data_IF_559144389829
#
_entry.id   IF_559144389829
#
_cell.length_a   1.000
_cell.length_b   1.000
_cell.length_c   1.000
_cell.angle_alpha   90.00
_cell.angle_beta   90.00
_cell.angle_gamma   90.00
#
_symmetry.space_group_name_H-M   'P 1'
#
loop_
_entity.id
_entity.type
_entity.pdbx_description
1 polymer ?
#
# COMPACT_ATOMS: atom_id res chain seq x y z
N UNK A 1 -10.59 -9.06 -8.10
CA UNK A 1 -9.69 -8.75 -6.78
C UNK A 1 -9.53 -9.68 -5.78
N UNK A 2 -8.64 -9.47 -4.68
CA UNK A 2 -8.22 -10.54 -4.08
C UNK A 2 -8.22 -9.72 -2.48
N UNK A 3 -8.24 -10.54 -1.40
CA UNK A 3 -8.38 -10.19 -0.14
C UNK A 3 -6.67 -10.99 0.79
N UNK A 4 -6.40 -9.81 1.41
CA UNK A 4 -5.07 -10.84 2.51
C UNK A 4 -5.36 -10.27 3.98
N UNK A 5 -5.42 -11.23 4.75
CA UNK A 5 -5.40 -11.23 6.18
C UNK A 5 -4.21 -11.29 6.79
N UNK A 6 -3.61 -10.70 7.49
CA UNK A 6 -1.94 -10.91 7.81
C UNK A 6 -2.23 -11.89 9.17
N UNK A 7 -3.73 -12.26 9.81
CA UNK A 7 -3.83 -13.31 10.98
C UNK A 7 -4.03 -14.76 9.94
N UNK A 8 -4.22 -14.24 8.39
CA UNK A 8 -4.27 -16.13 7.99
C UNK A 8 -2.68 -16.74 8.00
N UNK A 9 -1.82 -16.07 8.23
CA UNK A 9 -0.73 -16.74 8.61
C UNK A 9 0.05 -17.18 10.12
N UNK A 10 -0.95 -17.44 10.34
CA UNK A 10 -1.14 -17.89 12.15
C UNK A 10 -0.78 -16.65 13.36
N UNK A 11 -0.63 -15.40 12.84
CA UNK A 11 -0.32 -14.32 13.64
C UNK A 11 -1.52 -13.70 13.90
N UNK A 12 -1.72 -12.98 15.22
CA UNK A 12 -2.96 -12.28 15.96
C UNK A 12 -3.05 -10.79 15.27
N UNK A 13 -2.33 -10.70 14.50
CA UNK A 13 -2.50 -9.11 13.30
C UNK A 13 -3.64 -9.21 13.14
N UNK A 14 -4.63 -8.48 13.39
CA UNK A 14 -5.59 -7.50 12.72
C UNK A 14 -6.00 -7.27 11.05
N UNK A 15 -4.65 -6.53 10.84
CA UNK A 15 -4.42 -5.93 9.54
C UNK A 15 -5.24 -6.86 8.01
N UNK A 16 -6.27 -6.38 7.56
CA UNK A 16 -6.49 -6.73 6.06
C UNK A 16 -6.30 -5.90 5.31
N UNK A 17 -6.12 -6.31 3.78
CA UNK A 17 -6.54 -5.63 2.28
C UNK A 17 -6.55 -6.33 1.61
N UNK A 18 -7.51 -5.40 0.36
CA UNK A 18 -8.23 -6.05 -0.75
C UNK A 18 -7.64 -5.02 -1.87
N UNK A 19 -7.19 -6.18 -2.92
CA UNK A 19 -6.42 -5.25 -4.18
C UNK A 19 -7.07 -5.69 -5.10
N UNK A 20 -6.90 -5.02 -6.43
CA UNK A 20 -8.07 -5.32 -7.97
C UNK A 20 -6.78 -6.18 -8.17
N UNK A 21 -5.59 -6.62 -8.07
CA UNK A 21 -4.66 -7.76 -9.01
C UNK A 21 -3.78 -8.40 -7.36
N UNK A 22 -3.51 -9.46 -7.45
CA UNK A 22 -2.38 -10.39 -6.64
C UNK A 22 -1.54 -9.40 -6.33
N UNK A 23 -1.19 -8.65 -7.51
CA UNK A 23 0.46 -8.07 -7.66
C UNK A 23 0.86 -6.56 -6.34
N UNK A 24 -0.55 -6.48 -6.67
CA UNK A 24 -0.51 -5.18 -5.68
C UNK A 24 -0.98 -5.84 -4.54
N UNK A 25 -1.97 -6.89 -4.75
CA UNK A 25 -2.24 -7.15 -3.26
C UNK A 25 -0.71 -7.52 -2.60
N UNK A 26 -0.25 -8.60 -3.14
CA UNK A 26 1.06 -8.58 -2.42
C UNK A 26 2.46 -7.91 -2.43
N UNK A 27 2.15 -6.58 -3.27
CA UNK A 27 2.94 -5.45 -2.79
C UNK A 27 3.43 -4.49 -1.62
N UNK A 28 1.53 -4.94 -1.36
CA UNK A 28 1.11 -3.59 -0.04
C UNK A 28 1.35 -4.84 0.69
N UNK A 29 1.02 -5.72 0.78
CA UNK A 29 1.29 -7.32 1.95
C UNK A 29 2.88 -7.06 2.45
N UNK A 30 3.93 -6.88 1.62
CA UNK A 30 5.10 -7.08 1.84
C UNK A 30 5.43 -5.52 2.51
N UNK A 31 4.96 -4.62 2.47
CA UNK A 31 5.16 -3.40 2.59
C UNK A 31 4.83 -3.51 4.81
N UNK A 32 3.10 -3.95 4.82
CA UNK A 32 2.98 -4.01 5.82
C UNK A 32 3.64 -5.23 6.61
N UNK A 33 4.37 -6.00 6.02
CA UNK A 33 5.19 -7.08 6.80
C UNK A 33 6.68 -6.78 7.15
N UNK A 34 7.16 -5.86 6.35
CA UNK A 34 8.34 -4.70 6.86
C UNK A 34 8.32 -3.80 7.64
N UNK A 35 7.39 -3.20 7.85
CA UNK A 35 6.96 -1.81 8.84
C UNK A 35 6.32 -2.62 9.91
N UNK A 36 5.38 -3.30 9.53
CA UNK A 36 5.15 -3.83 11.65
C UNK A 36 5.74 -4.82 12.14
N UNK A 37 6.17 -5.48 11.11
CA UNK A 37 6.60 -6.95 11.49
C UNK A 37 8.28 -7.07 11.38
N UNK A 38 8.99 -6.23 10.85
CA UNK A 38 10.02 -5.55 10.52
C UNK A 38 11.00 -6.71 9.75
N UNK A 39 10.23 -7.62 8.96
CA UNK A 39 10.55 -8.41 7.84
C UNK A 39 11.42 -7.62 6.11
N UNK A 40 12.49 -7.57 7.22
CA UNK A 40 13.26 -6.38 6.34
C UNK A 40 14.13 -6.90 4.82
N UNK A 41 13.65 -8.48 4.71
CA UNK A 41 13.95 -9.44 3.35
C UNK A 41 13.04 -10.27 2.90
N UNK A 42 11.58 -9.94 2.63
CA UNK A 42 11.11 -10.64 1.76
C UNK A 42 11.57 -11.22 0.08
N UNK A 43 11.89 -12.46 0.27
CA UNK A 43 12.25 -12.64 -1.30
C UNK A 43 11.01 -12.71 -2.11
N UNK A 44 11.22 -13.43 -3.11
CA UNK A 44 10.20 -13.57 -4.07
C UNK A 44 9.46 -15.34 -4.16
N UNK A 45 9.76 -15.93 -3.08
CA UNK A 45 9.81 -17.17 -2.51
C UNK A 45 8.96 -16.88 -1.46
N UNK A 46 9.22 -15.80 -0.31
CA UNK A 46 8.37 -15.78 0.49
C UNK A 46 6.74 -15.12 0.34
N UNK A 47 7.00 -14.03 -1.29
CA UNK A 47 6.24 -13.63 -1.12
C UNK A 47 5.00 -14.41 -1.87
N UNK A 48 5.74 -15.42 -2.63
CA UNK A 48 5.23 -16.92 -3.21
C UNK A 48 3.78 -17.87 -2.56
N UNK A 49 4.84 -17.47 -1.40
CA UNK A 49 3.90 -18.54 -0.07
C UNK A 49 2.37 -17.40 0.51
N UNK A 50 3.38 -16.05 0.57
CA UNK A 50 2.01 -14.98 1.20
C UNK A 50 0.90 -15.01 0.26
N UNK A 51 1.33 -15.02 -1.16
CA UNK A 51 0.28 -15.97 -1.96
C UNK A 51 -0.62 -16.49 -2.03
N UNK A 52 -0.05 -17.45 -1.65
CA UNK A 52 -1.21 -18.87 -0.85
C UNK A 52 -2.01 -18.61 -0.32
N UNK A 53 -1.78 -17.63 0.75
CA UNK A 53 -2.96 -16.82 1.53
C UNK A 53 -4.17 -16.36 1.08
N UNK A 54 -4.22 -15.76 -0.04
CA UNK A 54 -4.91 -14.42 -0.75
C UNK A 54 -6.38 -15.76 -0.93
N UNK A 55 -7.42 -14.67 -0.48
CA UNK A 55 -8.77 -15.02 -0.88
C UNK A 55 -9.91 -14.17 -1.08
N UNK A 56 -10.94 -14.95 -1.71
CA UNK A 56 -11.73 -13.55 -2.13
C UNK A 56 -12.62 -13.18 -1.01
N UNK A 57 -12.22 -11.76 -1.30
CA UNK A 57 -13.15 -10.70 -0.20
C UNK A 57 -14.69 -11.44 -0.05
N UNK A 58 -14.87 -10.98 0.63
CA UNK A 58 -16.68 -11.25 1.07
C UNK A 58 -17.54 -10.50 -0.26
N UNK A 59 -18.80 -10.38 -0.23
CA UNK A 59 -19.57 -9.40 -1.31
C UNK A 59 -19.01 -8.07 -0.55
N UNK A 60 -19.51 -8.38 0.60
CA UNK A 60 -19.55 -6.65 1.37
C UNK A 60 -18.34 -6.33 1.10
N UNK A 61 -17.28 -6.81 1.74
CA UNK A 61 -15.68 -5.96 1.57
C UNK A 61 -15.79 -5.98 -0.01
N UNK A 62 -15.73 -6.91 -0.59
CA UNK A 62 -15.67 -6.62 -2.46
C UNK A 62 -16.68 -4.91 -2.88
N UNK A 63 -17.70 -5.05 -2.75
CA UNK A 63 -18.67 -3.58 -2.73
C UNK A 63 -17.80 -2.89 -2.28
N UNK A 64 -17.42 -2.67 -1.16
CA UNK A 64 -17.06 -1.71 -0.26
C UNK A 64 -15.55 -1.26 -1.29
N UNK A 65 -14.43 -2.04 -2.00
CA UNK A 65 -13.68 -1.79 -2.69
C UNK A 65 -13.74 -1.74 -3.96
N UNK A 66 -14.91 -1.78 -4.64
CA UNK A 66 -15.26 -1.62 -5.88
C UNK A 66 -15.88 -0.08 -6.13
N UNK A 67 -16.38 0.45 -4.99
CA UNK A 67 -16.73 1.90 -4.38
C UNK A 67 -15.76 2.68 -4.75
N UNK A 68 -14.10 1.78 -4.26
CA UNK A 68 -12.74 2.68 -4.29
C UNK A 68 -12.06 3.30 -5.26
N UNK A 69 -12.95 4.79 -5.60
CA UNK A 69 -12.20 5.22 -6.94
C UNK A 69 -10.46 5.35 -6.79
N UNK A 70 -9.95 5.14 -7.92
CA UNK A 70 -8.41 4.72 -7.63
C UNK A 70 -7.72 6.53 -7.75
N UNK A 71 -6.70 6.64 -6.77
CA UNK A 71 -6.11 8.22 -6.28
C UNK A 71 -4.60 7.74 -6.73
N UNK A 72 -4.13 8.89 -7.41
CA UNK A 72 -3.30 9.43 -7.50
C UNK A 72 -2.53 10.44 -7.02
N UNK A 73 -1.12 10.03 -6.52
CA UNK A 73 0.13 10.78 -6.00
C UNK A 73 0.82 11.09 -6.98
N UNK A 74 1.23 12.36 -6.90
CA UNK A 74 3.04 12.85 -8.14
C UNK A 74 3.55 13.58 -6.99
N UNK A 75 5.04 13.12 -6.71
CA UNK A 75 5.96 13.98 -5.40
C UNK A 75 5.84 15.20 -5.67
N UNK A 76 6.07 15.63 -7.55
CA UNK A 76 6.09 16.98 -7.49
C UNK A 76 5.02 18.10 -6.92
N UNK A 77 3.69 17.05 -7.02
CA UNK A 77 2.50 18.27 -5.99
C UNK A 77 2.45 18.40 -4.76
N UNK A 78 3.86 18.05 -3.93
CA UNK A 78 4.16 19.15 -2.63
C UNK A 78 5.36 19.55 -2.97
N UNK A 79 5.91 19.89 -3.91
CA UNK A 79 6.83 20.77 -4.63
C UNK A 79 8.38 20.16 -4.86
N UNK A 80 8.24 19.18 -4.66
CA UNK A 80 9.56 18.22 -5.18
C UNK A 80 10.11 18.06 -6.09
N UNK A 81 10.84 18.18 -6.70
CA UNK A 81 11.55 18.03 -8.59
C UNK A 81 11.89 16.34 -8.31
N UNK A 82 10.59 15.90 -8.24
CA UNK A 82 10.95 14.55 -8.35
C UNK A 82 9.55 14.10 -9.46
N UNK A 83 9.86 13.16 -10.35
CA UNK A 83 8.41 12.99 -11.07
C UNK A 83 7.70 11.61 -11.03
N UNK A 84 8.34 11.05 -9.90
CA UNK A 84 7.84 9.93 -9.21
C UNK A 84 6.03 9.94 -8.87
N UNK A 85 5.69 9.30 -9.42
CA UNK A 85 3.89 9.08 -8.97
C UNK A 85 3.62 7.43 -8.48
N UNK A 86 2.62 7.37 -7.82
CA UNK A 86 1.83 6.38 -7.18
C UNK A 86 0.26 6.14 -7.04
N UNK A 87 -0.32 5.31 -7.82
CA UNK A 87 -1.66 5.08 -7.81
C UNK A 87 -1.88 3.78 -6.51
N UNK A 88 -2.84 4.11 -6.21
CA UNK A 88 -3.44 3.15 -5.40
C UNK A 88 -5.07 3.37 -5.02
N UNK A 89 -5.90 2.35 -4.40
CA UNK A 89 -6.87 2.66 -4.33
C UNK A 89 -7.53 3.30 -2.70
N UNK A 90 -6.60 3.50 -1.98
CA UNK A 90 -6.81 4.36 -0.57
C UNK A 90 -5.56 5.09 -0.31
N UNK A 91 -5.70 6.00 0.67
CA UNK A 91 -4.74 7.26 1.11
C UNK A 91 -3.77 6.43 1.63
N UNK A 92 -4.18 5.62 2.07
CA UNK A 92 -3.19 4.82 3.19
C UNK A 92 -1.98 4.23 2.31
N UNK A 93 -2.36 3.40 1.69
CA UNK A 93 -1.73 2.65 0.39
C UNK A 93 -0.36 3.87 -0.26
N UNK A 94 -1.13 4.94 -1.00
CA UNK A 94 -0.07 6.30 -1.30
C UNK A 94 0.78 6.55 -0.13
N UNK A 95 -0.15 7.16 0.81
CA UNK A 95 0.89 7.86 2.09
C UNK A 95 2.26 6.50 2.68
N UNK A 96 1.77 5.11 2.43
CA UNK A 96 2.80 4.46 2.78
C UNK A 96 4.08 4.12 1.41
N UNK A 97 3.39 4.03 0.12
CA UNK A 97 4.06 4.15 -0.67
C UNK A 97 5.10 5.15 -1.52
N UNK A 98 4.37 6.67 -0.37
CA UNK A 98 5.51 7.86 -0.33
C UNK A 98 6.31 8.06 0.51
N UNK A 99 5.87 7.56 1.84
CA UNK A 99 7.24 7.21 2.67
C UNK A 99 8.57 6.15 2.14
N UNK A 100 8.15 5.19 1.87
CA UNK A 100 8.76 4.03 1.01
C UNK A 100 9.90 5.31 0.09
N UNK A 101 8.77 5.26 -0.91
CA UNK A 101 9.72 6.39 -2.26
C UNK A 101 10.58 7.17 -1.53
N UNK A 102 10.09 8.45 -0.35
CA UNK A 102 10.78 9.55 0.20
C UNK A 102 12.51 8.73 0.65
N UNK A 103 12.13 7.64 1.85
CA UNK A 103 13.03 6.94 2.44
C UNK A 103 14.21 6.83 1.16
N UNK A 104 13.72 5.73 0.68
CA UNK A 104 14.98 5.04 -0.82
C UNK A 104 15.61 6.12 -2.10
N UNK A 105 14.57 7.30 -2.29
CA UNK A 105 14.84 8.06 -3.11
C UNK A 105 15.43 9.42 -2.55
N UNK A 106 15.06 9.59 -1.18
CA UNK A 106 15.46 11.48 -1.08
C UNK A 106 16.02 11.04 0.75
N UNK A 107 16.23 9.45 0.75
CA UNK A 107 17.09 9.56 1.94
C UNK A 107 15.88 10.21 3.50
N UNK A 108 14.95 10.53 3.44
CA UNK A 108 14.07 11.12 4.62
C UNK A 108 13.65 9.47 5.12
N UNK A 109 14.23 9.37 6.37
CA UNK A 109 13.92 8.80 7.81
C UNK A 109 13.02 8.57 8.59
N UNK A 110 12.64 9.85 8.34
CA UNK A 110 10.98 9.90 9.36
C UNK A 110 9.78 10.78 8.83
N UNK A 111 9.12 9.86 8.29
CA UNK A 111 8.04 10.53 7.59
C UNK A 111 6.90 11.06 8.54
N UNK A 112 7.01 12.09 8.45
CA UNK A 112 6.31 13.29 9.57
C UNK A 112 4.82 12.80 9.46
N UNK A 113 4.09 13.52 10.52
CA UNK A 113 2.61 13.54 10.32
C UNK A 113 2.09 14.70 9.71
N UNK A 114 2.74 15.64 9.59
CA UNK A 114 2.94 16.58 8.53
C UNK A 114 3.02 16.72 7.31
N UNK A 115 3.86 15.57 7.06
CA UNK A 115 4.28 15.09 5.53
C UNK A 115 3.20 14.10 4.83
N UNK A 116 2.78 13.36 6.16
CA UNK A 116 1.28 12.84 5.45
C UNK A 116 0.25 13.23 5.21
N UNK A 117 -0.20 14.59 6.29
CA UNK A 117 -1.00 15.37 5.87
C UNK A 117 -0.52 16.07 4.73
N UNK A 118 0.35 16.42 4.02
CA UNK A 118 0.38 16.95 2.50
C UNK A 118 0.56 15.98 1.60
N UNK A 119 0.72 14.81 1.99
CA UNK A 119 0.36 13.89 0.78
C UNK A 119 -0.94 13.26 0.50
N UNK A 120 -1.68 13.56 1.64
CA UNK A 120 -3.44 13.35 1.47
C UNK A 120 -4.03 14.52 0.74
N UNK A 121 -3.29 15.43 0.94
CA UNK A 121 -3.95 16.54 0.61
C UNK A 121 -4.06 17.05 -0.93
N UNK A 122 -2.45 16.49 -1.03
CA UNK A 122 -2.27 16.51 -2.63
C UNK A 122 -2.82 14.96 -3.37
N UNK A 123 -3.54 14.27 -2.81
CA UNK A 123 -3.97 13.39 -3.93
C UNK A 123 -5.14 13.81 -4.63
N UNK A 124 -5.18 13.14 -5.96
CA UNK A 124 -5.67 13.40 -6.76
C UNK A 124 -6.87 12.05 -7.58
N UNK A 125 -7.83 12.42 -8.02
CA UNK A 125 -8.53 10.89 -9.13
C UNK A 125 -7.75 10.54 -10.12
N UNK A 126 -7.14 9.01 -10.35
CA UNK A 126 -6.70 9.06 -11.17
C UNK A 126 -7.60 8.67 -12.33
N UNK A 127 -7.32 9.14 -13.20
CA UNK A 127 -8.66 9.01 -14.41
C UNK A 127 -8.11 8.39 -15.81
N UNK A 128 -6.31 7.53 -15.58
CA UNK A 128 -6.33 7.24 -16.68
C UNK A 128 -5.53 7.80 -17.42
#
# INVERSE_FOLDING_TARGET
MREFRCASLGNNCTWKHIAKTEELLADVAALHLRDVHGMKALTPDMLGKVKNFFSNPSPVDAEEAEGLVMKEFRCQDIGQKCSWKYIAQTEELIADGVAVHAREAHGIKEFSPEMMTRVKNSLHEWKG
#
